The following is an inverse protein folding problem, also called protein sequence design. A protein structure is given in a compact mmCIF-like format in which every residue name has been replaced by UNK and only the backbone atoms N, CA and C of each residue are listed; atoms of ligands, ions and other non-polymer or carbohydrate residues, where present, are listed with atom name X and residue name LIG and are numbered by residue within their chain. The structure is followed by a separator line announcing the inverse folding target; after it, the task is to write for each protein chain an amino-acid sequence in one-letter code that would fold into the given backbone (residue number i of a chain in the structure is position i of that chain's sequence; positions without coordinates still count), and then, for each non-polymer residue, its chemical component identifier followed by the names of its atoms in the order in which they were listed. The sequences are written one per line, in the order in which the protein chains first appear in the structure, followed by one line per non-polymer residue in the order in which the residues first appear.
data_IF_104488587005
#
_entry.id   IF_104488587005
#
_cell.length_a   1.000
_cell.length_b   1.000
_cell.length_c   1.000
_cell.angle_alpha   90.00
_cell.angle_beta   90.00
_cell.angle_gamma   90.00
#
_symmetry.space_group_name_H-M   'P 1'
#
loop_
_entity.id
_entity.type
_entity.pdbx_description
1 polymer ?
#
# COMPACT_ATOMS: atom_id res chain seq x y z
N UNK A 1 44.11 19.93 -61.23
CA UNK A 1 43.54 19.10 -60.51
C UNK A 1 43.98 18.26 -59.57
N UNK A 2 43.66 18.51 -58.24
CA UNK A 2 43.56 17.67 -57.16
C UNK A 2 42.67 16.55 -57.27
N UNK A 3 43.07 15.33 -56.58
CA UNK A 3 41.66 14.05 -56.69
C UNK A 3 40.87 14.38 -55.05
N UNK A 4 39.49 14.17 -55.56
CA UNK A 4 38.34 14.27 -54.68
C UNK A 4 38.60 12.76 -53.91
N UNK A 5 38.54 12.97 -52.46
CA UNK A 5 38.82 11.57 -51.42
C UNK A 5 37.17 11.32 -50.89
N UNK A 6 37.26 10.16 -51.55
CA UNK A 6 35.64 9.45 -50.84
C UNK A 6 35.76 8.30 -49.85
N UNK A 7 35.80 9.14 -48.52
CA UNK A 7 35.86 8.34 -46.83
C UNK A 7 35.07 9.27 -45.98
N UNK A 8 34.10 8.96 -46.23
CA UNK A 8 33.09 9.46 -44.67
C UNK A 8 31.89 8.79 -44.70
N UNK A 9 30.94 7.86 -46.00
CA UNK A 9 30.22 7.01 -45.45
C UNK A 9 30.12 5.57 -44.89
N UNK A 10 31.46 5.65 -44.47
CA UNK A 10 31.17 3.86 -43.97
C UNK A 10 32.32 3.86 -42.62
N UNK A 11 32.71 5.16 -42.00
CA UNK A 11 33.01 5.18 -40.57
C UNK A 11 31.58 6.06 -39.52
N UNK A 12 30.79 6.77 -40.31
CA UNK A 12 29.07 6.95 -40.18
C UNK A 12 28.46 6.15 -39.75
N UNK A 13 28.16 5.20 -40.22
CA UNK A 13 27.32 3.44 -40.03
C UNK A 13 28.38 2.65 -39.20
N UNK A 14 29.30 2.64 -39.12
CA UNK A 14 30.12 2.10 -37.57
C UNK A 14 30.05 2.73 -36.61
N UNK A 15 29.92 4.24 -36.31
CA UNK A 15 29.88 4.91 -35.45
C UNK A 15 28.17 4.69 -34.76
N UNK A 16 27.17 4.52 -35.97
CA UNK A 16 25.72 4.36 -35.51
C UNK A 16 25.47 3.65 -34.83
N UNK A 17 26.05 1.88 -35.48
CA UNK A 17 25.94 0.56 -35.39
C UNK A 17 26.34 0.89 -33.37
N UNK A 18 27.35 1.25 -33.88
CA UNK A 18 28.21 1.12 -31.89
C UNK A 18 27.56 1.93 -31.05
N UNK A 19 26.43 3.10 -31.51
CA UNK A 19 25.70 3.83 -30.53
C UNK A 19 24.54 2.94 -30.23
N UNK A 20 24.02 2.29 -30.96
CA UNK A 20 22.57 1.21 -30.67
C UNK A 20 23.16 0.61 -30.45
N UNK A 21 24.32 0.02 -30.09
CA UNK A 21 24.65 -1.02 -29.05
C UNK A 21 24.86 -0.78 -28.10
N UNK A 22 25.27 0.19 -27.82
CA UNK A 22 25.72 0.82 -26.36
C UNK A 22 24.23 1.12 -25.74
N UNK A 23 23.46 1.55 -27.10
CA UNK A 23 22.00 2.23 -25.99
C UNK A 23 21.53 1.14 -25.89
N UNK A 24 21.46 -0.37 -26.17
CA UNK A 24 20.66 -1.48 -26.01
C UNK A 24 21.32 -2.15 -24.58
N UNK A 25 22.29 -2.05 -24.26
CA UNK A 25 23.53 -2.55 -22.96
C UNK A 25 22.71 -2.03 -21.91
N UNK A 26 22.51 -0.24 -22.05
CA UNK A 26 22.10 0.38 -21.28
C UNK A 26 20.31 0.81 -20.98
N UNK A 27 19.45 -0.23 -21.33
CA UNK A 27 18.57 -0.16 -21.07
C UNK A 27 18.69 -0.75 -19.78
N UNK A 28 17.50 -0.25 -19.66
CA UNK A 28 17.38 -0.39 -17.84
C UNK A 28 17.03 -2.31 -17.88
N UNK A 29 17.39 -2.91 -17.32
CA UNK A 29 16.32 -4.27 -17.17
C UNK A 29 15.23 -4.10 -16.92
N UNK A 30 14.51 -4.95 -17.62
CA UNK A 30 12.93 -5.10 -17.83
C UNK A 30 12.31 -5.31 -16.41
N UNK A 31 11.93 -4.25 -15.37
CA UNK A 31 11.13 -4.03 -14.38
C UNK A 31 9.87 -5.89 -14.50
N UNK A 32 10.09 -6.00 -13.75
CA UNK A 32 9.60 -7.62 -13.15
C UNK A 32 8.36 -7.21 -13.24
N UNK A 33 7.71 -8.24 -14.01
CA UNK A 33 5.44 -7.69 -14.30
C UNK A 33 5.22 -7.75 -13.06
N UNK A 34 4.23 -6.82 -12.15
CA UNK A 34 3.48 -6.82 -11.38
C UNK A 34 2.81 -7.57 -11.34
N UNK A 35 2.50 -8.58 -10.56
CA UNK A 35 1.79 -9.82 -10.26
C UNK A 35 0.25 -10.00 -9.45
N UNK A 36 -0.22 -9.28 -9.80
CA UNK A 36 -1.06 -8.44 -8.56
C UNK A 36 -1.68 -10.00 -7.80
N UNK A 37 -1.67 -10.75 -7.99
CA UNK A 37 -1.04 -12.39 -7.14
C UNK A 37 -0.77 -11.52 -5.52
N UNK A 38 -0.13 -10.89 -6.13
CA UNK A 38 1.16 -10.47 -4.44
C UNK A 38 0.53 -8.98 -4.25
N UNK A 39 -0.63 -8.50 -4.29
CA UNK A 39 -1.39 -7.68 -3.66
C UNK A 39 -1.20 -7.83 -1.74
N UNK A 40 -0.39 -7.01 -1.45
CA UNK A 40 0.27 -7.73 -0.12
C UNK A 40 -0.43 -5.84 0.85
N UNK A 41 -0.81 -6.35 2.15
CA UNK A 41 -0.45 -5.00 2.57
C UNK A 41 -0.07 -5.43 3.98
N UNK A 42 0.80 -4.38 4.68
CA UNK A 42 1.57 -4.99 5.85
C UNK A 42 0.94 -4.10 6.64
N UNK A 43 0.67 -5.23 7.68
CA UNK A 43 -0.23 -5.22 8.94
C UNK A 43 0.82 -5.07 10.28
N UNK A 44 1.15 -4.08 11.00
CA UNK A 44 1.20 -4.13 12.34
C UNK A 44 0.21 -4.48 13.72
N UNK A 45 0.59 -5.78 14.50
CA UNK A 45 -0.13 -6.39 15.68
C UNK A 45 0.39 -6.68 16.78
N UNK A 46 -0.23 -6.45 17.65
CA UNK A 46 0.24 -7.40 19.05
C UNK A 46 0.42 -8.78 18.82
N UNK A 47 1.32 -9.63 18.80
CA UNK A 47 1.72 -10.64 18.78
C UNK A 47 0.57 -11.94 19.61
N UNK A 48 0.82 -13.33 18.67
CA UNK A 48 -0.61 -14.40 18.75
C UNK A 48 -1.78 -13.41 18.81
N UNK A 49 -2.28 -12.23 18.48
CA UNK A 49 -3.57 -11.45 19.08
C UNK A 49 -4.51 -11.53 17.79
N UNK A 50 -3.82 -11.94 16.07
CA UNK A 50 -4.78 -12.09 15.01
C UNK A 50 -5.37 -13.12 14.83
N UNK A 51 -5.52 -14.07 15.03
CA UNK A 51 -6.41 -15.54 14.72
C UNK A 51 -7.82 -15.37 15.60
N UNK A 52 -8.93 -15.69 14.83
CA UNK A 52 -10.42 -15.59 14.75
C UNK A 52 -10.40 -14.51 14.99
N UNK A 53 -10.11 -13.22 13.85
CA UNK A 53 -10.17 -11.83 14.01
C UNK A 53 -11.41 -11.70 12.87
N UNK A 54 -12.08 -10.65 12.52
CA UNK A 54 -13.04 -10.11 11.64
C UNK A 54 -12.63 -8.73 11.24
N UNK A 55 -12.38 -8.43 10.28
CA UNK A 55 -12.84 -6.68 10.09
C UNK A 55 -13.49 -6.08 9.51
N UNK A 56 -14.37 -4.99 10.65
CA UNK A 56 -15.62 -4.73 10.06
C UNK A 56 -15.44 -3.19 9.74
N UNK A 57 -16.17 -2.29 9.24
CA UNK A 57 -16.51 -0.93 9.02
C UNK A 57 -17.63 -0.65 9.93
N UNK A 58 -17.37 0.21 10.58
CA UNK A 58 -17.94 1.21 11.84
C UNK A 58 -18.06 2.62 11.74
N UNK A 59 -19.11 3.52 11.90
CA UNK A 59 -19.14 4.53 12.18
C UNK A 59 -18.38 5.14 13.37
N UNK A 60 -17.26 5.79 12.99
CA UNK A 60 -16.34 6.34 13.77
C UNK A 60 -16.84 7.64 14.96
N UNK A 61 -16.90 7.66 16.21
CA UNK A 61 -17.24 9.42 16.38
C UNK A 61 -16.73 10.47 16.26
N UNK A 62 -15.71 10.46 15.69
CA UNK A 62 -15.03 11.72 15.48
C UNK A 62 -14.62 11.85 13.73
N UNK A 63 -14.31 10.77 13.27
CA UNK A 63 -14.10 10.42 11.52
C UNK A 63 -15.43 10.46 10.39
N UNK A 64 -16.59 10.16 11.04
CA UNK A 64 -17.78 9.22 10.35
C UNK A 64 -17.37 8.08 10.00
N UNK A 65 -16.53 6.92 9.34
CA UNK A 65 -16.04 5.65 9.45
C UNK A 65 -14.89 5.43 9.67
N UNK A 66 -14.72 4.23 9.84
CA UNK A 66 -13.06 3.44 10.44
C UNK A 66 -13.62 2.29 10.53
N UNK A 67 -12.51 1.51 10.42
CA UNK A 67 -11.97 0.19 10.24
C UNK A 67 -11.81 -0.26 11.17
N UNK A 68 -12.56 -1.47 12.14
CA UNK A 68 -11.97 -2.39 13.23
C UNK A 68 -11.51 -3.47 13.12
N UNK A 69 -11.01 -4.08 13.68
CA UNK A 69 -10.66 -5.70 13.96
C UNK A 69 -11.77 -5.51 15.01
N UNK A 70 -12.01 -6.94 15.05
CA UNK A 70 -13.26 -7.63 16.38
C UNK A 70 -12.52 -9.12 16.30
N UNK A 71 -12.28 -9.20 17.39
CA UNK A 71 -12.19 -10.97 17.88
C UNK A 71 -13.18 -10.72 19.30
N UNK A 72 -13.10 -12.33 20.06
CA UNK A 72 -13.50 -12.49 20.94
C UNK A 72 -13.20 -11.53 22.22
N UNK A 73 -11.91 -11.65 22.16
CA UNK A 73 -11.13 -10.77 23.71
C UNK A 73 -10.94 -9.37 22.59
N UNK A 74 -10.72 -8.66 21.84
CA UNK A 74 -9.98 -7.69 21.65
C UNK A 74 -11.08 -7.06 20.71
N UNK A 75 -11.25 -5.62 20.87
CA UNK A 75 -11.66 -4.62 20.23
C UNK A 75 -10.65 -3.65 19.51
N UNK A 76 -9.84 -3.41 18.43
CA UNK A 76 -8.95 -2.46 17.85
C UNK A 76 -9.18 -1.97 17.13
N UNK A 77 -9.21 -0.73 16.49
CA UNK A 77 -9.34 0.41 15.38
C UNK A 77 -7.79 -0.24 14.38
N UNK A 78 -7.84 0.40 12.95
CA UNK A 78 -7.45 0.06 12.08
C UNK A 78 -6.74 1.50 11.54
N UNK A 79 -5.78 1.71 11.97
CA UNK A 79 -4.88 3.13 11.47
C UNK A 79 -3.76 2.65 10.76
N UNK A 80 -4.36 3.79 9.19
CA UNK A 80 -3.32 3.79 8.35
C UNK A 80 -2.38 5.14 8.17
N UNK A 81 -0.91 4.47 8.13
CA UNK A 81 -0.25 5.58 8.26
C UNK A 81 0.16 5.33 6.73
N UNK A 82 0.31 6.32 5.87
CA UNK A 82 1.07 6.51 4.94
C UNK A 82 1.59 7.96 4.91
N UNK A 83 3.24 8.10 4.26
CA UNK A 83 3.90 9.45 4.31
C UNK A 83 3.85 10.03 2.88
N UNK A 84 3.13 9.13 2.03
CA UNK A 84 3.34 9.69 0.92
C UNK A 84 4.01 8.71 -0.25
N UNK A 85 5.39 9.05 -0.27
CA UNK A 85 6.55 8.60 -0.61
C UNK A 85 7.08 7.67 -0.39
N UNK A 86 6.88 6.26 -0.25
CA UNK A 86 7.59 5.10 0.38
C UNK A 86 6.84 4.12 -0.34
N UNK A 87 7.81 2.71 -0.25
CA UNK A 87 7.28 1.55 -0.63
C UNK A 87 8.10 0.65 -0.25
N UNK A 88 7.51 -0.68 -0.41
CA UNK A 88 7.86 -1.66 0.84
C UNK A 88 8.54 -3.11 -0.46
N UNK A 89 9.88 -3.31 -0.22
CA UNK A 89 10.31 -4.68 -1.04
C UNK A 89 10.30 -5.67 -0.26
N UNK A 90 9.48 -6.67 -0.74
CA UNK A 90 9.03 -7.76 0.22
C UNK A 90 9.48 -9.12 -0.93
N UNK A 91 10.35 -9.75 -0.37
CA UNK A 91 10.72 -11.09 -1.62
C UNK A 91 11.08 -10.25 -2.80
N UNK A 92 10.17 -10.85 -4.14
CA UNK A 92 10.35 -10.66 -5.22
C UNK A 92 9.13 -9.50 -6.01
N UNK A 93 8.90 -9.04 -4.70
CA UNK A 93 7.71 -7.93 -4.90
C UNK A 93 7.51 -6.55 -3.95
N UNK A 94 6.85 -5.73 -4.89
CA UNK A 94 6.83 -4.20 -4.59
C UNK A 94 5.89 -4.45 -4.32
N UNK A 95 5.27 -3.45 -2.68
CA UNK A 95 4.29 -2.79 -2.46
C UNK A 95 4.46 -1.25 -2.46
N UNK A 96 3.80 -0.86 -3.68
CA UNK A 96 3.74 0.42 -4.14
C UNK A 96 3.54 1.99 -3.35
N UNK A 97 1.86 1.37 -2.51
CA UNK A 97 1.69 2.00 -1.70
C UNK A 97 2.19 3.06 -0.35
N UNK A 98 3.30 1.92 0.04
CA UNK A 98 4.36 1.97 1.46
C UNK A 98 2.96 2.30 3.03
N UNK A 99 1.94 1.85 2.72
CA UNK A 99 0.94 2.28 3.99
C UNK A 99 1.17 0.77 4.54
N UNK A 100 1.36 1.38 6.15
CA UNK A 100 1.06 0.45 7.31
C UNK A 100 0.00 0.74 8.02
N UNK A 101 -0.09 -0.27 8.17
CA UNK A 101 -1.64 -0.55 8.65
C UNK A 101 -1.56 -0.85 10.20
N UNK A 102 -2.01 -0.13 11.50
CA UNK A 102 -1.33 -0.06 12.92
C UNK A 102 -2.90 -0.66 13.25
N UNK A 103 -2.92 -1.84 14.26
CA UNK A 103 -4.27 -2.39 14.70
C UNK A 103 -3.39 -2.08 16.44
N UNK A 104 -4.49 -0.53 16.61
CA UNK A 104 -4.38 0.06 17.83
C UNK A 104 -6.23 -0.32 19.02
N UNK A 105 -5.37 -0.83 20.05
CA UNK A 105 -6.69 -0.85 20.77
C UNK A 105 -7.33 -0.42 21.20
N UNK A 106 -9.03 -0.35 20.87
CA UNK A 106 -9.74 0.74 20.93
C UNK A 106 -11.14 0.35 22.06
N UNK A 107 -11.61 1.32 22.62
CA UNK A 107 -12.72 1.22 23.69
C UNK A 107 -14.08 1.12 23.05
N UNK A 108 -14.54 -0.08 22.87
CA UNK A 108 -15.80 -0.20 22.32
C UNK A 108 -16.88 0.76 23.07
N UNK A 109 -16.58 1.47 24.20
CA UNK A 109 -17.61 2.28 24.74
C UNK A 109 -17.72 3.70 23.86
N UNK A 110 -16.68 4.30 23.20
CA UNK A 110 -17.05 5.19 22.14
C UNK A 110 -17.31 4.58 21.25
N UNK A 111 -18.18 3.82 20.55
CA UNK A 111 -18.66 3.30 19.89
C UNK A 111 -20.43 3.43 19.69
N UNK A 112 -20.38 3.30 20.89
CA UNK A 112 -21.96 2.60 21.78
C UNK A 112 -22.09 4.35 22.07
N UNK A 113 -21.24 5.46 22.54
CA UNK A 113 -21.49 6.52 23.49
C UNK A 113 -22.83 7.26 22.29
N UNK A 114 -22.56 7.56 20.99
CA UNK A 114 -23.69 8.34 20.48
C UNK A 114 -24.92 7.78 20.34
N UNK A 115 -25.31 6.35 20.90
CA UNK A 115 -26.63 5.84 21.23
C UNK A 115 -27.06 5.51 22.50
N UNK A 116 -26.14 5.44 23.20
CA UNK A 116 -26.14 6.11 24.30
C UNK A 116 -26.58 6.89 24.89
N UNK A 117 -26.26 8.53 24.40
CA UNK A 117 -26.71 9.54 24.14
C UNK A 117 -27.49 9.77 23.75
N UNK A 118 -28.56 9.17 22.94
CA UNK A 118 -30.11 9.61 22.05
C UNK A 118 -30.95 8.69 23.04
N UNK A 119 -30.29 7.70 24.11
CA UNK A 119 -31.55 7.09 24.82
C UNK A 119 -31.12 7.26 26.28
N UNK A 120 -30.00 8.43 26.77
CA UNK A 120 -30.67 8.86 28.22
C UNK A 120 -31.24 9.04 29.37
N UNK A 121 -32.39 9.23 28.25
CA UNK A 121 -33.57 9.81 29.14
C UNK A 121 -34.27 8.15 29.25
N UNK A 122 -34.01 7.41 29.02
CA UNK A 122 -34.77 6.29 28.83
C UNK A 122 -34.18 5.05 29.19
N UNK A 123 -34.62 4.39 29.71
CA UNK A 123 -34.57 2.58 30.22
C UNK A 123 -34.74 1.74 29.43
N UNK A 124 -33.87 1.38 28.21
CA UNK A 124 -34.08 0.48 27.09
C UNK A 124 -33.34 -0.71 27.14
N UNK A 125 -33.39 -1.40 26.66
CA UNK A 125 -32.74 -2.73 26.47
C UNK A 125 -32.06 -2.63 25.22
N UNK A 126 -30.86 -3.00 24.88
CA UNK A 126 -29.88 -2.79 23.63
C UNK A 126 -30.76 -3.47 22.50
N UNK A 127 -31.21 -4.05 22.31
CA UNK A 127 -32.47 -4.35 20.87
C UNK A 127 -33.44 -3.52 20.84
N UNK A 128 -33.33 -2.65 21.56
CA UNK A 128 -34.94 -1.54 21.21
C UNK A 128 -34.19 -0.52 20.75
#
# INVERSE_FOLDING_TARGET
MPPKTRKTKKEDVEEEEAIDEILEETKPAKLPENDPSYARKIVVAKSGSLPNSRIIKLRHPKEGCALFRISDTHFDEILAINDGHRSFFYGESIIENGTVHLIAPFNPIFICLPFLHKTADKFLEIDE
#
